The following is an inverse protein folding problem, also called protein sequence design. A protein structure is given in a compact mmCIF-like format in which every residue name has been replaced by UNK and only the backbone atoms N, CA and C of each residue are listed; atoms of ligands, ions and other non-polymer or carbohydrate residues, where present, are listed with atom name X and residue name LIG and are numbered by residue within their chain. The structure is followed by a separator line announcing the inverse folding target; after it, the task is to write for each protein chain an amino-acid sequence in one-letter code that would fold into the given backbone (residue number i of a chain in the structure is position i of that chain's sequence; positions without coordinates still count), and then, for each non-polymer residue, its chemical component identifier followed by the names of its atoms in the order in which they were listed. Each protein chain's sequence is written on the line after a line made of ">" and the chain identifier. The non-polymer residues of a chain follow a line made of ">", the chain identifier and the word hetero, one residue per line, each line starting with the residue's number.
data_IF_138274728933
#
_entry.id   IF_138274728933
#
_cell.length_a   1.000
_cell.length_b   1.000
_cell.length_c   1.000
_cell.angle_alpha   90.00
_cell.angle_beta   90.00
_cell.angle_gamma   90.00
#
_symmetry.space_group_name_H-M   'P 1'
#
loop_
_entity.id
_entity.type
_entity.pdbx_description
1 polymer ?
#
# COMPACT_ATOMS: atom_id res chain seq x y z
N UNK A 1 -30.80 14.37 9.05
CA UNK A 1 -29.69 13.07 8.97
C UNK A 1 -29.68 12.52 7.85
N UNK A 2 -29.11 12.92 7.02
CA UNK A 2 -29.17 12.20 5.26
C UNK A 2 -28.30 10.56 5.65
N UNK A 3 -29.32 9.78 4.86
CA UNK A 3 -28.51 8.39 5.16
C UNK A 3 -27.28 8.44 4.21
N UNK A 4 -26.66 7.91 5.17
CA UNK A 4 -25.17 7.84 4.33
C UNK A 4 -25.28 7.18 3.42
N UNK A 5 -24.94 7.78 2.00
CA UNK A 5 -24.80 6.62 0.99
C UNK A 5 -23.84 6.02 1.10
N UNK A 6 -24.00 4.75 1.19
CA UNK A 6 -23.13 3.04 1.73
C UNK A 6 -21.94 3.44 0.37
N UNK A 7 -20.74 4.14 0.69
CA UNK A 7 -19.53 4.08 -0.06
C UNK A 7 -19.54 2.64 -0.68
N UNK A 8 -19.44 2.67 -2.32
CA UNK A 8 -19.51 1.56 -2.96
C UNK A 8 -17.70 0.60 -2.83
N UNK A 9 -16.68 1.38 -2.23
CA UNK A 9 -15.67 1.01 -2.06
C UNK A 9 -15.33 0.15 -0.93
N UNK A 10 -16.16 0.64 0.21
CA UNK A 10 -16.41 -0.07 1.48
C UNK A 10 -16.85 -1.78 1.67
N UNK A 11 -17.21 -1.92 0.07
CA UNK A 11 -17.57 -3.53 -0.37
C UNK A 11 -16.61 -3.95 -0.84
N UNK A 12 -15.42 -4.75 0.23
CA UNK A 12 -14.51 -5.79 -0.87
C UNK A 12 -14.87 -6.53 -2.01
N UNK A 13 -14.80 -6.18 -3.20
CA UNK A 13 -14.55 -6.87 -4.26
C UNK A 13 -13.17 -8.17 -3.93
N UNK A 14 -13.38 -9.12 -4.67
CA UNK A 14 -12.28 -9.99 -4.70
C UNK A 14 -12.39 -10.11 -5.88
N UNK A 15 -11.07 -9.62 -6.46
CA UNK A 15 -9.82 -9.26 -7.28
C UNK A 15 -9.53 -10.74 -7.92
N UNK A 16 -10.04 -10.87 -9.25
CA UNK A 16 -9.73 -12.10 -10.06
C UNK A 16 -8.41 -11.79 -10.22
N UNK A 17 -8.12 -13.34 -10.24
CA UNK A 17 -6.44 -13.61 -10.46
C UNK A 17 -6.35 -13.98 -12.16
N UNK A 18 -5.92 -12.73 -12.91
CA UNK A 18 -6.16 -12.65 -14.28
C UNK A 18 -4.35 -13.58 -14.99
N UNK A 19 -3.74 -13.89 -14.30
CA UNK A 19 -2.37 -14.59 -14.29
C UNK A 19 -2.47 -15.66 -13.88
N UNK A 20 -2.90 -15.98 -12.83
CA UNK A 20 -3.04 -17.95 -12.20
C UNK A 20 -1.97 -18.02 -11.70
N UNK A 21 -1.24 -17.07 -11.07
CA UNK A 21 -0.03 -17.14 -10.77
C UNK A 21 0.08 -17.33 -9.28
N UNK A 22 -1.41 -16.77 -8.46
CA UNK A 22 -1.64 -16.48 -7.11
C UNK A 22 -1.17 -15.38 -6.16
N UNK A 23 -0.49 -14.34 -7.11
CA UNK A 23 0.80 -13.42 -6.36
C UNK A 23 -0.18 -11.92 -6.21
N UNK A 24 -0.54 -11.60 -4.95
CA UNK A 24 -0.66 -10.47 -4.67
C UNK A 24 0.15 -9.70 -3.91
N UNK A 25 -0.28 -8.09 -4.31
CA UNK A 25 0.41 -7.07 -3.83
C UNK A 25 -0.35 -5.80 -2.82
N UNK A 26 -0.50 -6.18 -1.45
CA UNK A 26 -1.37 -4.66 -1.12
C UNK A 26 -0.19 -3.65 -0.91
N UNK A 27 -0.86 -2.78 -0.64
CA UNK A 27 -0.31 -0.95 -0.55
C UNK A 27 -0.91 -0.61 0.68
N UNK A 28 0.45 -0.23 1.27
CA UNK A 28 0.46 0.19 2.70
C UNK A 28 -0.74 1.59 3.07
N UNK A 29 -1.69 2.31 3.28
CA UNK A 29 -2.08 3.18 4.13
C UNK A 29 -1.03 4.50 3.48
N UNK A 30 -1.05 5.95 3.09
CA UNK A 30 -0.20 6.58 3.66
C UNK A 30 -0.95 7.62 4.34
N UNK A 31 0.12 8.33 5.24
CA UNK A 31 -0.41 9.39 6.36
C UNK A 31 -1.11 10.75 5.56
N UNK A 32 -2.30 11.56 5.64
CA UNK A 32 -3.23 12.14 5.43
C UNK A 32 -3.07 13.26 6.39
N UNK A 33 -3.60 14.55 5.99
CA UNK A 33 -3.58 16.22 6.34
C UNK A 33 -2.47 16.72 6.95
N UNK A 34 -2.51 17.74 7.34
CA UNK A 34 -0.78 18.70 7.51
C UNK A 34 -0.15 17.84 8.77
N UNK A 35 -1.39 18.11 9.39
CA UNK A 35 -1.03 17.59 11.26
C UNK A 35 -1.58 16.47 11.86
N UNK A 36 -0.39 15.96 13.13
CA UNK A 36 -1.10 14.75 13.56
C UNK A 36 -2.65 14.96 13.92
N UNK A 37 -3.11 14.11 13.07
CA UNK A 37 -4.66 14.02 13.42
C UNK A 37 -5.27 12.09 13.63
N UNK A 38 -6.44 12.17 14.33
CA UNK A 38 -6.89 10.60 14.45
C UNK A 38 -6.95 9.52 12.84
N UNK A 39 -7.16 10.27 11.54
CA UNK A 39 -7.11 9.49 10.39
C UNK A 39 -5.99 9.10 10.35
N UNK A 40 -4.72 9.89 10.75
CA UNK A 40 -3.46 9.21 10.51
C UNK A 40 -2.69 8.09 11.36
N UNK A 41 -3.62 7.94 12.55
CA UNK A 41 -3.24 6.90 13.34
C UNK A 41 -4.50 5.63 13.26
N UNK A 42 -5.67 6.30 12.33
CA UNK A 42 -6.57 4.97 12.11
C UNK A 42 -5.45 4.04 10.74
N UNK A 43 -4.68 4.80 9.51
CA UNK A 43 -4.35 4.29 8.54
C UNK A 43 -3.14 3.50 9.41
N UNK A 44 -2.27 4.01 9.88
CA UNK A 44 -1.28 3.24 10.60
C UNK A 44 -1.52 1.82 11.40
N UNK A 45 -3.28 1.85 12.42
CA UNK A 45 -3.38 1.02 12.96
C UNK A 45 -4.06 0.31 11.40
N UNK A 46 -4.70 0.10 10.67
CA UNK A 46 -4.77 -0.80 9.50
C UNK A 46 -3.55 -1.20 8.82
N UNK A 47 -1.92 -0.64 8.59
CA UNK A 47 -1.13 -1.20 8.20
C UNK A 47 -0.63 -2.04 8.87
N UNK A 48 -0.75 -1.87 10.62
CA UNK A 48 -0.30 -2.83 11.03
C UNK A 48 -0.77 -4.02 11.18
N UNK A 49 -2.21 -4.03 11.22
CA UNK A 49 -2.99 -5.48 10.72
C UNK A 49 -2.96 -5.92 9.64
N UNK A 50 -2.43 -5.19 8.28
CA UNK A 50 -1.93 -5.83 7.33
C UNK A 50 -0.88 -6.68 7.26
N UNK A 51 0.33 -5.98 8.34
CA UNK A 51 1.46 -6.63 8.07
C UNK A 51 1.50 -8.04 9.20
N UNK A 52 0.72 -7.98 9.96
CA UNK A 52 0.57 -9.21 10.78
C UNK A 52 -0.22 -10.11 9.86
N UNK A 53 -1.37 -9.94 8.82
CA UNK A 53 -2.60 -11.14 8.62
C UNK A 53 -1.78 -11.09 7.36
N UNK A 54 -1.41 -10.46 6.22
CA UNK A 54 -0.93 -10.51 5.14
C UNK A 54 -0.10 -12.29 4.83
N UNK A 55 1.14 -12.00 5.90
CA UNK A 55 1.51 -13.33 5.79
C UNK A 55 1.36 -14.70 6.18
N UNK A 56 -0.27 -14.61 6.73
CA UNK A 56 -1.02 -15.74 6.38
C UNK A 56 -1.29 -16.54 5.25
N UNK A 57 -1.57 -15.33 4.35
CA UNK A 57 -1.56 -15.88 3.31
C UNK A 57 -0.92 -16.28 2.12
N UNK A 58 -0.97 -17.33 1.19
CA UNK A 58 -0.30 -17.39 0.49
C UNK A 58 0.13 -16.65 -0.70
N UNK A 59 1.51 -16.27 -0.90
CA UNK A 59 1.83 -15.50 -2.03
C UNK A 59 1.34 -14.11 -1.81
N UNK A 60 0.81 -13.50 -0.87
CA UNK A 60 0.45 -12.12 -0.82
C UNK A 60 1.75 -11.62 -0.06
N UNK A 61 2.02 -10.11 -0.40
CA UNK A 61 3.46 -9.29 -0.33
C UNK A 61 2.52 -8.06 0.13
N UNK A 62 3.02 -7.39 1.60
CA UNK A 62 2.85 -6.05 1.54
C UNK A 62 3.51 -4.86 1.49
N UNK A 63 3.42 -4.16 0.04
CA UNK A 63 4.29 -3.14 0.18
C UNK A 63 4.07 -1.49 1.06
N UNK A 64 4.85 -1.50 2.36
CA UNK A 64 4.84 -0.21 3.65
C UNK A 64 5.71 0.55 2.86
N UNK A 65 5.10 1.31 2.14
CA UNK A 65 6.26 2.87 2.01
C UNK A 65 6.26 3.46 2.83
N UNK A 66 6.94 3.65 3.50
CA UNK A 66 6.56 4.96 4.63
C UNK A 66 6.79 6.39 4.39
N UNK A 67 7.58 6.37 2.90
CA UNK A 67 7.20 7.55 1.54
C UNK A 67 8.25 8.81 2.88
N UNK A 68 8.58 8.91 3.18
CA UNK A 68 9.20 9.95 4.69
C UNK A 68 7.83 11.26 4.62
N UNK A 69 6.96 10.87 4.24
CA UNK A 69 5.83 12.02 4.21
C UNK A 69 5.77 13.15 5.27
N UNK A 70 6.22 12.35 6.44
CA UNK A 70 6.01 13.15 8.12
C UNK A 70 7.27 13.46 8.24
N UNK A 71 7.50 14.93 8.36
CA UNK A 71 8.41 15.36 8.73
C UNK A 71 8.75 15.00 10.03
N UNK A 72 10.03 15.38 10.80
CA UNK A 72 10.32 15.43 12.37
C UNK A 72 9.47 16.29 13.43
N UNK A 73 8.86 17.77 12.68
CA UNK A 73 7.72 18.19 13.27
C UNK A 73 6.60 17.87 13.46
N UNK A 74 6.51 16.75 12.75
CA UNK A 74 5.20 16.03 12.46
C UNK A 74 4.06 16.23 11.08
N UNK A 75 4.75 17.75 10.51
CA UNK A 75 3.83 17.73 9.04
C UNK A 75 3.77 17.13 8.30
N UNK A 76 2.76 17.15 6.72
CA UNK A 76 3.44 16.62 6.03
C UNK A 76 3.59 17.76 4.37
N UNK A 77 4.63 17.81 3.75
CA UNK A 77 5.02 19.00 2.94
C UNK A 77 3.68 19.01 1.95
N UNK A 78 3.22 20.33 1.86
CA UNK A 78 2.63 20.58 0.22
C UNK A 78 3.09 20.10 -1.12
N UNK A 79 4.36 20.11 -1.08
CA UNK A 79 5.13 19.49 -2.13
C UNK A 79 5.02 18.41 -2.54
N UNK A 80 5.01 17.32 -1.56
CA UNK A 80 4.68 16.12 -1.53
C UNK A 80 3.32 15.44 -1.73
N UNK A 81 2.14 15.87 -0.90
CA UNK A 81 0.96 16.00 -1.16
C UNK A 81 0.48 17.56 -1.30
N UNK A 82 -0.20 18.06 -2.55
CA UNK A 82 -1.02 19.13 -2.60
C UNK A 82 -2.14 19.99 -2.13
N UNK A 83 -2.88 18.53 -1.45
CA UNK A 83 -3.89 18.91 -0.63
C UNK A 83 -4.14 18.02 0.56
N UNK A 84 -2.62 17.52 0.85
CA UNK A 84 -2.24 16.62 2.19
C UNK A 84 -3.16 15.59 1.91
N UNK A 85 -3.33 14.98 0.58
CA UNK A 85 -3.78 13.73 0.21
C UNK A 85 -3.71 13.24 -0.96
N UNK A 86 -3.47 13.66 -1.73
CA UNK A 86 -3.14 13.44 -2.99
C UNK A 86 -1.71 13.64 -3.70
N UNK A 87 -1.51 13.00 -3.78
CA UNK A 87 0.21 13.14 -4.09
C UNK A 87 0.61 14.24 -5.41
N UNK A 88 1.97 15.03 -5.38
CA UNK A 88 2.47 15.30 -6.47
C UNK A 88 3.06 14.16 -7.07
N UNK A 89 3.37 14.80 -8.41
CA UNK A 89 4.83 14.04 -9.07
C UNK A 89 5.89 13.79 -8.34
N UNK A 90 6.27 14.59 -7.31
CA UNK A 90 7.46 14.53 -6.64
C UNK A 90 6.84 13.11 -5.37
N UNK A 91 5.83 13.41 -4.96
CA UNK A 91 5.47 12.21 -3.85
C UNK A 91 5.19 10.75 -4.49
N UNK A 92 4.57 10.86 -5.87
CA UNK A 92 4.32 9.69 -6.25
C UNK A 92 5.93 8.94 -7.11
N UNK A 93 6.68 9.99 -7.62
CA UNK A 93 8.19 9.46 -7.59
C UNK A 93 8.70 8.56 -6.20
N UNK A 94 8.56 8.83 -5.03
CA UNK A 94 8.90 8.16 -3.80
C UNK A 94 8.11 6.96 -3.57
N UNK A 95 7.10 6.47 -4.07
CA UNK A 95 6.01 5.32 -4.09
C UNK A 95 6.40 4.74 -5.36
N UNK A 96 6.40 5.03 -6.67
CA UNK A 96 5.81 4.31 -7.89
C UNK A 96 7.75 3.81 -7.83
N UNK A 97 8.95 4.58 -7.38
CA UNK A 97 10.26 3.43 -7.53
C UNK A 97 9.88 2.13 -6.46
N UNK A 98 9.72 2.10 -5.19
CA UNK A 98 9.55 0.95 -4.74
C UNK A 98 8.98 0.01 -5.35
N UNK A 99 7.76 0.40 -5.68
CA UNK A 99 6.80 -0.21 -6.21
C UNK A 99 7.12 -0.96 -7.91
N UNK A 100 7.68 -0.75 -8.56
CA UNK A 100 8.11 -0.52 -10.02
C UNK A 100 9.12 -1.78 -9.47
N UNK A 101 10.27 -1.55 -8.72
CA UNK A 101 11.58 -2.34 -8.48
C UNK A 101 10.56 -4.16 -7.72
N UNK A 102 9.41 -3.60 -6.82
CA UNK A 102 9.11 -5.31 -6.35
C UNK A 102 8.06 -6.00 -7.40
N UNK A 103 7.41 -4.88 -8.31
CA UNK A 103 6.34 -5.75 -9.94
C UNK A 103 8.00 -6.25 -10.49
N UNK A 104 8.78 -5.48 -10.98
CA UNK A 104 9.80 -6.17 -12.09
C UNK A 104 10.48 -7.69 -11.19
N UNK A 105 10.73 -7.46 -10.09
CA UNK A 105 11.10 -8.80 -9.26
C UNK A 105 9.93 -9.59 -8.93
N UNK A 106 8.61 -9.60 -8.83
CA UNK A 106 7.75 -10.33 -9.26
C UNK A 106 7.25 -10.91 -10.64
N UNK A 107 7.86 -9.91 -11.36
CA UNK A 107 7.41 -10.29 -12.96
C UNK A 107 8.83 -11.34 -13.80
N UNK A 108 10.45 -11.24 -13.20
CA UNK A 108 11.10 -12.21 -13.23
C UNK A 108 11.16 -13.16 -12.41
N UNK A 109 10.13 -13.14 -10.95
CA UNK A 109 11.02 -14.82 -10.54
C UNK A 109 9.58 -15.71 -11.60
N UNK A 110 10.35 -16.79 -12.05
CA UNK A 110 9.22 -17.99 -12.67
C UNK A 110 9.34 -18.61 -11.90
N UNK A 111 7.72 -19.71 -12.26
CA UNK A 111 7.75 -20.84 -11.10
C UNK A 111 8.76 -22.20 -11.31
N UNK A 112 9.20 -21.84 -11.97
CA UNK A 112 10.35 -22.89 -11.83
C UNK A 112 11.43 -23.10 -10.98
N UNK A 113 11.49 -21.77 -10.72
CA UNK A 113 12.92 -21.39 -10.12
C UNK A 113 12.41 -21.70 -8.32
N UNK A 114 11.08 -21.72 -7.41
CA UNK A 114 10.85 -22.55 -6.80
C UNK A 114 11.22 -23.60 -6.28
N UNK A 115 11.06 -24.71 -7.29
CA UNK A 115 11.71 -25.91 -6.98
C UNK A 115 13.05 -26.01 -6.95
N UNK A 116 13.90 -25.65 -7.82
CA UNK A 116 15.14 -26.36 -7.22
C UNK A 116 15.94 -25.51 -6.28
N UNK A 117 15.12 -25.05 -5.27
CA UNK A 117 16.06 -25.01 -4.12
C UNK A 117 15.57 -25.58 -2.97
N UNK A 118 14.75 -26.68 -3.44
CA UNK A 118 14.43 -27.30 -1.88
C UNK A 118 14.87 -28.97 -2.21
N UNK A 119 15.89 -29.09 -3.12
CA UNK A 119 16.65 -30.69 -4.13
C UNK A 119 17.86 -30.48 -2.93
#
# INVERSE_FOLDING_TARGET
>A
MSQGDSNPAAIPHAAEDIQGDDRWMSQGLLPRGEKPNPLRQKNAKVNQLLKVSLPKLANVQLLDTDGGFVHSDGAISCHDMFDFLHLTGGGYAKICKPLHELIMQLLEETPEEKQTTIA
#
